data_IF_470010967333
#
_entry.id   IF_470010967333
#
_cell.length_a   1.000
_cell.length_b   1.000
_cell.length_c   1.000
_cell.angle_alpha   90.00
_cell.angle_beta   90.00
_cell.angle_gamma   90.00
#
_symmetry.space_group_name_H-M   'P 1'
#
loop_
_entity.id
_entity.type
_entity.pdbx_description
1 polymer ?
#
# COMPACT_ATOMS: atom_id res chain seq x y z
N UNK A 1 7.05 7.84 -3.95
CA UNK A 1 8.15 9.19 -4.44
C UNK A 1 9.47 8.44 -3.34
N UNK A 2 10.43 8.79 -3.83
CA UNK A 2 11.63 8.84 -3.28
C UNK A 2 12.35 10.34 -2.89
N UNK A 3 12.56 10.40 -1.58
CA UNK A 3 13.22 12.11 -1.11
C UNK A 3 14.33 12.33 -1.65
N UNK A 4 14.32 13.89 -2.38
CA UNK A 4 15.51 13.99 -2.14
C UNK A 4 16.82 14.13 -1.35
N UNK A 5 17.70 13.65 -1.34
CA UNK A 5 18.80 13.14 -0.25
C UNK A 5 18.56 11.46 0.20
N UNK A 6 17.08 10.48 0.04
CA UNK A 6 17.50 9.58 0.73
C UNK A 6 18.69 8.57 0.28
N UNK A 7 18.73 8.58 1.41
CA UNK A 7 20.14 7.18 1.33
C UNK A 7 19.90 5.81 2.06
N UNK A 8 18.69 5.45 2.29
CA UNK A 8 18.00 4.24 2.82
C UNK A 8 17.47 3.54 1.74
N UNK A 9 16.90 2.24 1.52
CA UNK A 9 16.39 1.67 1.10
C UNK A 9 15.56 0.65 1.59
N UNK A 10 14.46 -0.04 1.29
CA UNK A 10 13.97 -1.11 1.89
C UNK A 10 14.44 -2.64 0.83
N UNK A 11 14.69 -3.88 1.49
CA UNK A 11 15.01 -4.78 1.17
C UNK A 11 13.88 -6.16 1.40
N UNK A 12 13.45 -7.13 0.56
CA UNK A 12 12.89 -8.11 0.60
C UNK A 12 13.72 -9.14 0.52
N UNK A 13 13.50 -9.87 1.63
CA UNK A 13 14.87 -11.11 1.95
C UNK A 13 13.89 -12.08 2.35
N UNK A 14 14.12 -13.39 1.31
CA UNK A 14 13.57 -14.54 1.50
C UNK A 14 14.53 -15.71 2.79
N UNK A 15 13.79 -16.31 3.80
CA UNK A 15 14.72 -17.00 4.51
C UNK A 15 14.08 -18.56 4.01
N UNK A 16 15.04 -19.73 4.16
CA UNK A 16 14.72 -20.95 3.96
C UNK A 16 14.17 -22.16 4.84
N UNK A 17 14.24 -21.31 6.28
CA UNK A 17 13.45 -21.74 7.37
C UNK A 17 12.24 -20.71 8.24
N UNK A 18 11.92 -21.39 9.05
CA UNK A 18 11.04 -20.33 10.05
C UNK A 18 11.75 -19.53 10.70
N UNK A 19 12.47 -20.86 11.24
CA UNK A 19 13.64 -20.41 12.60
C UNK A 19 14.88 -19.58 12.25
N UNK A 20 15.18 -19.05 10.88
CA UNK A 20 16.22 -17.89 10.54
C UNK A 20 15.47 -16.56 10.46
N UNK A 21 13.98 -16.95 10.41
CA UNK A 21 12.94 -15.79 10.18
C UNK A 21 13.02 -15.18 11.71
N UNK A 22 12.20 -16.51 12.31
CA UNK A 22 12.16 -15.70 13.57
C UNK A 22 13.08 -15.22 14.20
N UNK A 23 14.41 -15.98 14.30
CA UNK A 23 15.79 -15.26 14.60
C UNK A 23 16.07 -13.64 13.70
N UNK A 24 15.78 -13.87 12.79
CA UNK A 24 16.04 -12.39 12.18
C UNK A 24 14.77 -11.42 12.65
N UNK A 25 13.84 -11.70 12.97
CA UNK A 25 12.65 -10.74 13.46
C UNK A 25 13.35 -10.12 14.65
N UNK A 26 13.80 -11.12 15.54
CA UNK A 26 13.64 -10.91 17.02
C UNK A 26 14.79 -10.18 16.79
N UNK A 27 16.37 -10.36 16.43
CA UNK A 27 17.41 -9.94 16.61
C UNK A 27 18.28 -8.68 16.13
N UNK A 28 17.53 -8.64 14.58
CA UNK A 28 17.69 -7.59 13.59
C UNK A 28 18.74 -8.65 12.57
N UNK A 29 19.42 -8.23 11.45
CA UNK A 29 19.83 -8.37 10.68
C UNK A 29 21.78 -7.44 10.79
N UNK A 30 22.72 -8.25 10.55
CA UNK A 30 23.39 -7.16 10.27
C UNK A 30 23.95 -7.54 8.56
N UNK A 31 23.82 -6.20 7.83
CA UNK A 31 23.60 -5.63 6.24
C UNK A 31 25.48 -4.51 6.05
N UNK A 32 26.33 -5.24 5.76
CA UNK A 32 27.32 -4.47 5.28
C UNK A 32 28.11 -3.92 6.05
N UNK A 33 27.82 -3.90 7.57
CA UNK A 33 27.98 -3.96 8.95
C UNK A 33 27.31 -2.69 9.81
N UNK A 34 25.87 -2.44 8.91
CA UNK A 34 25.06 -1.55 9.90
C UNK A 34 24.15 -2.87 10.53
N UNK A 35 23.13 -2.56 11.70
CA UNK A 35 22.56 -3.58 12.11
C UNK A 35 21.02 -2.94 11.83
N UNK A 36 20.19 -3.84 11.03
CA UNK A 36 19.15 -3.35 10.75
C UNK A 36 17.98 -4.06 11.21
N UNK A 37 16.90 -3.56 11.49
CA UNK A 37 15.70 -4.09 12.04
C UNK A 37 14.93 -4.93 11.25
N UNK A 38 14.71 -6.13 11.32
CA UNK A 38 13.61 -7.22 9.80
C UNK A 38 12.42 -6.83 10.82
N UNK A 39 11.32 -6.67 9.69
CA UNK A 39 9.85 -6.71 9.99
C UNK A 39 9.07 -8.03 9.07
N UNK A 40 8.24 -9.15 9.61
CA UNK A 40 7.55 -9.41 8.49
C UNK A 40 6.73 -8.69 7.74
N UNK A 41 7.14 -9.22 6.25
CA UNK A 41 6.37 -8.59 5.01
C UNK A 41 5.15 -9.48 5.17
N UNK A 42 4.10 -8.40 5.68
CA UNK A 42 2.59 -8.83 5.28
C UNK A 42 1.78 -8.67 4.01
N UNK A 43 1.31 -9.62 3.60
CA UNK A 43 0.76 -8.76 1.72
C UNK A 43 -0.12 -8.05 2.20
N UNK A 44 -0.01 -6.92 1.58
CA UNK A 44 -1.45 -5.96 1.98
C UNK A 44 -2.06 -6.09 0.97
N UNK A 45 -3.77 -5.73 1.20
CA UNK A 45 -4.51 -5.60 0.04
C UNK A 45 -4.35 -4.85 -0.81
N UNK A 46 -4.65 -5.24 -2.27
CA UNK A 46 -4.31 -4.46 -3.57
C UNK A 46 -6.02 -3.87 -3.93
N UNK A 47 -5.85 -2.91 -4.08
CA UNK A 47 -6.91 -1.96 -4.47
C UNK A 47 -6.82 -2.29 -6.13
N UNK A 48 -7.94 -2.53 -7.00
CA UNK A 48 -7.65 -2.35 -8.40
C UNK A 48 -7.19 -1.02 -9.26
N UNK A 49 -6.16 -0.99 -9.76
CA UNK A 49 -6.24 0.27 -10.31
C UNK A 49 -7.15 0.90 -11.31
N UNK A 50 -7.75 0.32 -11.59
CA UNK A 50 -8.88 0.68 -12.70
C UNK A 50 -9.92 1.47 -12.32
N UNK A 51 -10.33 1.04 -10.69
CA UNK A 51 -11.37 1.71 -10.16
C UNK A 51 -11.12 2.12 -8.12
N UNK A 52 -9.61 1.65 -7.97
CA UNK A 52 -9.25 2.04 -7.15
C UNK A 52 -10.43 1.34 -5.82
N UNK A 53 -11.26 0.36 -6.04
CA UNK A 53 -11.57 -0.48 -4.70
C UNK A 53 -11.18 -1.54 -4.40
N UNK A 54 -10.96 -1.88 -3.10
CA UNK A 54 -11.07 -3.39 -2.77
C UNK A 54 -11.34 -4.39 -3.15
N UNK A 55 -11.94 -4.76 -3.82
CA UNK A 55 -12.91 -5.61 -4.43
C UNK A 55 -12.67 -7.19 -5.36
N UNK A 56 -11.01 -7.27 -5.09
CA UNK A 56 -10.84 -8.65 -5.44
C UNK A 56 -10.39 -9.00 -6.64
N UNK A 57 -10.58 -7.70 -7.71
CA UNK A 57 -10.87 -7.78 -9.31
C UNK A 57 -9.74 -7.04 -9.78
N UNK A 58 -8.95 -7.86 -10.62
CA UNK A 58 -7.76 -7.25 -11.25
C UNK A 58 -8.69 -6.09 -11.86
N UNK A 59 -7.63 -5.41 -12.93
CA UNK A 59 -7.86 -3.77 -13.65
C UNK A 59 -8.23 -4.47 -15.17
N UNK A 60 -7.58 -5.73 -15.56
CA UNK A 60 -8.40 -6.11 -17.01
C UNK A 60 -9.64 -6.89 -17.05
N UNK A 61 -10.17 -7.07 -15.91
CA UNK A 61 -11.41 -8.09 -15.26
C UNK A 61 -12.59 -6.76 -15.16
N UNK A 62 -11.82 -5.34 -14.67
CA UNK A 62 -13.19 -4.50 -14.15
C UNK A 62 -14.00 -4.06 -15.44
N UNK A 63 -15.72 -4.33 -14.66
CA UNK A 63 -16.46 -3.75 -15.25
C UNK A 63 -16.74 -2.02 -15.47
N UNK A 64 -15.26 -1.60 -14.71
CA UNK A 64 -15.59 0.09 -14.56
C UNK A 64 -15.49 0.74 -16.32
N UNK A 65 -16.79 1.97 -16.59
CA UNK A 65 -16.34 2.10 -17.90
C UNK A 65 -15.17 3.34 -17.46
N UNK A 66 -14.60 3.88 -16.51
CA UNK A 66 -13.86 4.69 -16.62
C UNK A 66 -12.35 4.53 -15.57
N UNK A 67 -11.42 5.12 -15.46
CA UNK A 67 -10.61 4.98 -14.56
C UNK A 67 -10.78 6.07 -13.52
N UNK A 68 -10.56 5.51 -12.33
CA UNK A 68 -11.04 5.98 -11.27
C UNK A 68 -9.61 7.12 -10.55
N UNK A 69 -9.65 8.27 -9.92
CA UNK A 69 -8.62 8.50 -9.46
C UNK A 69 -8.44 8.03 -8.02
N UNK A 70 -7.40 7.72 -7.21
CA UNK A 70 -7.25 7.27 -6.18
C UNK A 70 -7.01 8.14 -5.17
N UNK A 71 -6.93 9.64 -5.34
CA UNK A 71 -7.11 10.49 -4.90
C UNK A 71 -8.81 11.14 -4.00
N UNK A 72 -9.15 11.85 -5.35
CA UNK A 72 -10.21 12.41 -5.39
C UNK A 72 -11.65 11.55 -5.63
N UNK A 73 -11.60 9.99 -6.33
CA UNK A 73 -12.57 9.50 -6.64
C UNK A 73 -13.26 9.68 -7.86
N UNK A 74 -13.12 10.73 -8.71
CA UNK A 74 -13.35 10.83 -10.03
C UNK A 74 -12.88 10.27 -10.98
N UNK A 75 -13.84 10.20 -12.50
CA UNK A 75 -13.56 9.95 -13.34
C UNK A 75 -12.21 10.03 -14.34
N UNK A 76 -11.12 9.92 -13.84
CA UNK A 76 -10.29 10.02 -14.48
C UNK A 76 -8.83 9.35 -14.15
N UNK A 77 -7.83 9.37 -14.89
CA UNK A 77 -6.73 8.98 -14.07
C UNK A 77 -6.13 9.26 -13.20
N UNK A 78 -5.46 9.11 -11.79
CA UNK A 78 -5.00 9.57 -10.91
C UNK A 78 -3.54 10.55 -11.63
N UNK A 79 -3.12 10.43 -12.66
CA UNK A 79 -1.78 10.97 -13.31
C UNK A 79 -2.40 12.70 -13.59
N UNK A 80 -3.77 12.48 -14.17
CA UNK A 80 -4.75 13.57 -14.72
C UNK A 80 -5.47 14.39 -13.55
N UNK A 81 -4.54 14.26 -12.36
CA UNK A 81 -5.44 14.72 -11.08
C UNK A 81 -4.89 15.63 -10.72
N UNK A 82 -6.17 16.86 -10.77
CA UNK A 82 -5.61 18.33 -10.34
C UNK A 82 -5.20 18.61 -8.62
N UNK A 83 -5.76 17.47 -8.34
CA UNK A 83 -6.08 17.26 -6.34
C UNK A 83 -4.11 16.87 -5.98
N UNK A 84 -3.29 18.16 -5.63
CA UNK A 84 -2.13 17.32 -5.66
C UNK A 84 -2.33 17.07 -3.64
N UNK A 85 -1.12 16.76 -3.19
CA UNK A 85 -0.69 15.95 -1.96
C UNK A 85 -1.40 16.89 -0.84
N UNK A 86 -1.93 17.64 -0.97
CA UNK A 86 -2.36 18.54 -0.03
C UNK A 86 -3.71 19.13 -0.01
N UNK A 87 -4.09 18.72 -1.36
CA UNK A 87 -5.85 18.69 -1.95
C UNK A 87 -7.03 17.83 -1.15
N UNK A 88 -8.00 18.32 -1.38
CA UNK A 88 -9.32 17.41 -0.40
C UNK A 88 -9.46 16.12 -1.33
N UNK A 89 -8.45 14.95 -0.53
CA UNK A 89 -8.37 13.72 -0.90
C UNK A 89 -9.67 13.16 -0.35
N UNK A 90 -10.47 12.05 -0.74
CA UNK A 90 -11.50 11.41 -0.75
C UNK A 90 -11.24 9.92 -1.14
N UNK A 91 -11.62 9.41 -0.13
CA UNK A 91 -11.42 7.73 -0.50
C UNK A 91 -12.51 6.94 -0.92
N UNK A 92 -12.15 5.96 -2.14
CA UNK A 92 -12.80 5.63 -3.00
C UNK A 92 -13.99 4.33 -2.03
N UNK A 93 -13.91 3.86 -1.05
CA UNK A 93 -13.99 2.47 -0.12
C UNK A 93 -14.70 3.11 1.07
N UNK A 94 -14.00 3.72 1.34
CA UNK A 94 -15.31 4.88 2.82
C UNK A 94 -15.87 5.60 2.53
N UNK A 95 -15.79 6.22 1.63
CA UNK A 95 -16.28 7.90 1.29
C UNK A 95 -16.23 8.85 1.81
N UNK A 96 -15.04 8.93 3.08
CA UNK A 96 -15.05 9.94 3.56
C UNK A 96 -13.67 10.54 3.55
N UNK A 97 -14.05 11.87 3.59
CA UNK A 97 -12.83 12.87 2.96
C UNK A 97 -11.34 12.82 4.22
N UNK A 98 -10.62 13.53 3.59
CA UNK A 98 -9.08 13.81 4.26
C UNK A 98 -8.14 12.53 3.88
N UNK A 99 -8.32 11.57 3.42
CA UNK A 99 -7.25 10.55 2.61
C UNK A 99 -7.74 10.10 1.19
N UNK A 100 -6.74 9.68 0.35
CA UNK A 100 -6.90 8.72 -0.60
C UNK A 100 -7.19 7.62 -0.45
N UNK A 101 -7.57 6.84 -1.72
CA UNK A 101 -8.08 5.25 -1.85
C UNK A 101 -6.90 4.32 -0.91
N UNK A 102 -5.82 5.13 -1.36
CA UNK A 102 -4.53 4.28 -0.83
C UNK A 102 -3.98 4.50 0.62
N UNK A 103 -4.15 5.08 0.94
CA UNK A 103 -4.43 5.73 2.65
C UNK A 103 -4.46 4.22 3.48
N UNK A 104 -2.82 4.04 3.95
CA UNK A 104 -3.31 2.71 5.24
C UNK A 104 -3.71 3.21 6.96
N UNK A 105 -4.67 4.71 6.95
CA UNK A 105 -5.21 4.81 7.67
C UNK A 105 -6.77 4.64 7.79
N UNK A 106 -6.76 4.01 6.48
CA UNK A 106 -8.41 4.17 6.19
C UNK A 106 -8.77 2.73 6.82
N UNK A 107 -10.20 3.18 7.67
CA UNK A 107 -10.57 2.26 8.24
C UNK A 107 -11.16 1.17 7.36
N UNK A 108 -11.52 1.33 6.59
CA UNK A 108 -11.87 0.05 5.63
C UNK A 108 -10.48 -0.49 5.21
N UNK A 109 -9.70 0.03 4.52
CA UNK A 109 -8.53 -0.53 4.62
C UNK A 109 -7.87 -1.71 5.49
N UNK A 110 -8.08 -0.48 6.73
CA UNK A 110 -7.38 -1.96 7.83
C UNK A 110 -8.31 -3.36 8.25
N UNK A 111 -9.67 -2.56 7.99
CA UNK A 111 -10.74 -4.32 8.35
C UNK A 111 -10.38 -4.99 6.67
N UNK A 112 -10.13 -4.54 5.99
CA UNK A 112 -9.87 -5.72 4.79
C UNK A 112 -8.53 -6.20 4.86
N UNK A 113 -7.34 -4.94 5.39
CA UNK A 113 -5.93 -6.07 5.88
C UNK A 113 -6.49 -7.08 7.22
N UNK A 114 -7.15 -6.81 8.11
CA UNK A 114 -7.03 -7.65 8.95
C UNK A 114 -7.25 -8.96 8.45
N UNK A 115 -8.95 -8.76 7.82
CA UNK A 115 -9.35 -10.52 7.29
C UNK A 115 -8.40 -11.28 6.04
N UNK A 116 -7.49 -10.23 5.94
CA UNK A 116 -6.64 -11.12 4.70
C UNK A 116 -5.06 -11.52 5.91
N UNK A 117 -5.07 -11.15 6.67
CA UNK A 117 -4.02 -11.60 7.35
C UNK A 117 -4.34 -12.37 8.86
N UNK A 118 -5.48 -13.08 8.60
CA UNK A 118 -6.62 -14.11 9.35
C UNK A 118 -6.14 -15.25 8.43
#
# INVERSE_FOLDING_TARGET
RRRTGQQLAYAKVEFTTTEAVKHAIDNGLYWQGKHIRVCKLEEEVWCCVKCQKFDRHLAFVSKSAADGCSHCVEAYRTLDCPVTDSGPMRCSNCKVDGHSAASRTCPFFQSEQQKRNE
#
